data_IF_102337712716
#
_entry.id   IF_102337712716
#
_cell.length_a   1.000
_cell.length_b   1.000
_cell.length_c   1.000
_cell.angle_alpha   90.00
_cell.angle_beta   90.00
_cell.angle_gamma   90.00
#
_symmetry.space_group_name_H-M   'P 1'
#
loop_
_entity.id
_entity.type
_entity.pdbx_description
1 polymer ?
#
# COMPACT_ATOMS: atom_id res chain seq x y z
N UNK A 1 21.63 6.26 -21.47
CA UNK A 1 21.12 7.16 -20.33
C UNK A 1 20.97 6.71 -18.86
N UNK A 2 21.80 6.86 -18.02
CA UNK A 2 21.96 6.42 -16.66
C UNK A 2 20.55 6.68 -16.05
N UNK A 3 20.48 5.80 -15.89
CA UNK A 3 18.66 5.50 -14.68
C UNK A 3 19.43 6.40 -13.37
N UNK A 4 19.22 7.62 -12.62
CA UNK A 4 19.00 7.93 -11.46
C UNK A 4 18.42 7.11 -10.59
N UNK A 5 19.39 6.34 -9.88
CA UNK A 5 18.74 5.41 -8.35
C UNK A 5 18.23 6.36 -7.53
N UNK A 6 17.09 6.91 -7.17
CA UNK A 6 16.43 7.35 -5.94
C UNK A 6 16.44 6.18 -4.61
N UNK A 7 17.09 6.47 -3.86
CA UNK A 7 16.84 5.09 -2.23
C UNK A 7 15.77 5.90 -1.41
N UNK A 8 14.54 5.31 -1.71
CA UNK A 8 13.84 5.64 -0.85
C UNK A 8 14.06 4.65 1.19
N UNK A 9 14.51 6.14 1.96
CA UNK A 9 14.14 5.73 2.94
C UNK A 9 13.18 5.20 3.89
N UNK A 10 12.61 4.15 4.32
CA UNK A 10 11.46 4.18 4.79
C UNK A 10 11.77 4.63 6.29
N UNK A 11 10.89 5.18 7.62
CA UNK A 11 11.23 5.59 8.87
C UNK A 11 9.89 4.61 9.71
N UNK A 12 10.37 4.43 11.13
CA UNK A 12 9.27 4.07 11.61
C UNK A 12 8.67 5.56 12.66
N UNK A 13 7.18 5.50 12.08
CA UNK A 13 6.82 6.41 12.55
C UNK A 13 6.17 7.84 11.69
N UNK A 14 6.75 7.04 10.27
CA UNK A 14 6.37 7.20 9.12
C UNK A 14 5.02 7.09 8.42
N UNK A 15 4.00 6.92 8.56
CA UNK A 15 2.58 6.72 8.41
C UNK A 15 3.11 6.93 7.02
N UNK A 16 2.36 5.96 6.18
CA UNK A 16 2.17 5.88 4.72
C UNK A 16 0.15 6.67 4.40
N UNK A 17 0.94 8.23 5.58
CA UNK A 17 0.19 9.47 5.24
C UNK A 17 0.25 9.89 3.73
N UNK A 18 -1.12 9.77 2.46
CA UNK A 18 -0.96 10.65 1.57
C UNK A 18 -0.56 11.86 1.66
N UNK A 19 0.44 11.93 0.96
CA UNK A 19 0.36 13.54 0.59
C UNK A 19 -0.66 14.61 0.84
N UNK A 20 -0.16 15.48 1.02
CA UNK A 20 -1.37 17.04 0.20
C UNK A 20 -2.04 16.59 -0.86
N UNK A 21 -0.92 16.67 -1.89
CA UNK A 21 -1.37 16.80 -3.31
C UNK A 21 -2.38 15.36 -3.42
N UNK A 22 -1.76 14.25 -2.71
CA UNK A 22 -2.45 12.85 -2.79
C UNK A 22 -4.08 12.72 -2.39
N UNK A 23 -4.28 13.47 -1.30
CA UNK A 23 -5.72 14.00 -0.09
C UNK A 23 -6.10 14.71 -1.98
N UNK A 24 -6.37 15.64 -2.41
CA UNK A 24 -6.66 16.77 -3.24
C UNK A 24 -6.89 16.16 -4.72
N UNK A 25 -5.69 15.12 -5.06
CA UNK A 25 -6.33 14.58 -6.48
C UNK A 25 -7.66 13.31 -6.03
N UNK A 26 -7.98 13.60 -6.89
CA UNK A 26 -9.37 12.79 -6.90
C UNK A 26 -9.20 11.47 -7.76
N UNK A 27 -8.50 11.66 -8.80
CA UNK A 27 -8.03 10.96 -9.36
C UNK A 27 -7.18 9.91 -9.26
N UNK A 28 -6.08 9.96 -8.07
CA UNK A 28 -5.18 9.21 -7.75
C UNK A 28 -5.95 7.65 -6.75
N UNK A 29 -6.00 6.58 -7.53
CA UNK A 29 -7.26 5.51 -7.11
C UNK A 29 -6.79 4.63 -7.56
N UNK A 30 -7.04 3.33 -6.77
CA UNK A 30 -7.17 1.74 -7.39
C UNK A 30 -8.01 1.33 -7.64
N UNK A 31 -8.68 0.18 -8.46
CA UNK A 31 -9.72 -0.48 -9.00
C UNK A 31 -9.10 -1.55 -8.70
N UNK A 32 -9.72 -2.10 -7.89
CA UNK A 32 -9.16 -4.09 -7.76
C UNK A 32 -10.42 -4.59 -8.01
N UNK A 33 -10.40 -5.70 -8.95
CA UNK A 33 -11.87 -6.42 -8.88
C UNK A 33 -10.78 -7.95 -9.83
N UNK A 34 -11.77 -8.67 -9.38
CA UNK A 34 -11.81 -10.50 -10.11
C UNK A 34 -12.48 -10.45 -11.01
N UNK A 35 -11.31 -11.24 -12.20
CA UNK A 35 -11.91 -11.58 -13.39
C UNK A 35 -12.21 -12.99 -13.30
N UNK A 36 -13.57 -13.17 -13.21
CA UNK A 36 -14.05 -15.03 -13.54
C UNK A 36 -13.72 -15.46 -14.46
N UNK A 37 -13.66 -15.28 -15.53
CA UNK A 37 -13.25 -15.97 -16.77
C UNK A 37 -11.72 -16.18 -16.87
N UNK A 38 -10.96 -15.07 -15.80
CA UNK A 38 -9.44 -15.53 -16.17
C UNK A 38 -8.83 -15.95 -14.87
N UNK A 39 -9.75 -16.17 -13.86
CA UNK A 39 -9.07 -16.58 -12.90
C UNK A 39 -8.18 -15.79 -12.42
N UNK A 40 -8.34 -14.46 -12.54
CA UNK A 40 -6.99 -13.40 -11.72
C UNK A 40 -7.83 -12.58 -11.04
N UNK A 41 -6.82 -11.47 -10.34
CA UNK A 41 -7.11 -9.89 -9.32
C UNK A 41 -6.52 -8.93 -10.63
N UNK A 42 -7.06 -8.02 -10.75
CA UNK A 42 -6.57 -7.04 -11.55
C UNK A 42 -6.74 -5.81 -9.97
N UNK A 43 -5.65 -5.37 -10.64
CA UNK A 43 -5.37 -3.87 -9.84
C UNK A 43 -4.90 -2.91 -10.43
N UNK A 44 -5.97 -2.29 -10.69
CA UNK A 44 -5.73 -1.20 -12.42
C UNK A 44 -5.46 0.39 -10.99
N UNK A 45 -4.50 1.19 -11.61
CA UNK A 45 -3.93 1.95 -10.90
C UNK A 45 -4.15 3.34 -11.64
N UNK A 46 -4.93 4.25 -11.45
CA UNK A 46 -4.90 5.13 -12.18
C UNK A 46 -3.55 5.95 -12.80
N UNK A 47 -1.91 5.78 -11.90
CA UNK A 47 -1.31 6.65 -12.16
C UNK A 47 0.06 5.49 -11.64
N UNK A 48 1.38 6.10 -12.20
CA UNK A 48 2.50 5.49 -11.65
C UNK A 48 2.55 5.90 -10.08
N UNK A 49 2.26 6.87 -9.49
CA UNK A 49 2.34 7.43 -8.64
C UNK A 49 1.38 6.40 -7.36
N UNK A 50 0.17 6.58 -7.73
CA UNK A 50 -0.98 5.46 -7.05
C UNK A 50 -0.34 3.93 -6.80
N UNK A 51 0.33 3.60 -7.82
CA UNK A 51 1.09 2.22 -7.51
C UNK A 51 2.30 2.12 -6.90
N UNK A 52 2.94 3.52 -6.60
CA UNK A 52 3.80 3.72 -5.87
C UNK A 52 3.55 3.63 -4.61
N UNK A 53 2.52 4.51 -4.42
CA UNK A 53 2.47 5.18 -2.57
C UNK A 53 1.32 3.39 -2.44
N UNK A 54 0.97 2.75 -2.93
CA UNK A 54 0.11 1.09 -2.87
C UNK A 54 1.50 0.77 -2.41
N UNK A 55 2.66 0.59 -3.02
CA UNK A 55 3.38 -0.08 -2.73
C UNK A 55 4.37 -0.02 -1.67
N UNK A 56 4.40 1.41 -1.34
CA UNK A 56 5.16 2.12 0.00
C UNK A 56 4.42 1.30 1.10
N UNK A 57 3.04 1.44 1.26
CA UNK A 57 2.07 1.24 2.32
C UNK A 57 2.28 -0.36 2.51
N UNK A 58 2.61 -1.57 1.77
CA UNK A 58 3.12 -2.54 1.72
C UNK A 58 4.01 -2.42 2.39
N UNK A 59 5.45 -1.60 2.08
CA UNK A 59 6.34 -1.53 2.80
C UNK A 59 6.57 -1.04 3.90
N UNK A 60 6.07 -0.38 4.03
CA UNK A 60 6.00 0.05 5.48
C UNK A 60 5.27 -0.80 6.44
N UNK A 61 3.85 -1.53 5.98
CA UNK A 61 3.58 -2.29 7.19
C UNK A 61 4.40 -3.90 6.85
N UNK A 62 5.10 -4.02 6.33
CA UNK A 62 6.44 -5.50 6.41
C UNK A 62 7.01 -4.73 7.21
N UNK A 63 7.55 -3.59 7.22
CA UNK A 63 8.79 -3.02 8.13
C UNK A 63 8.69 -2.88 9.61
N UNK A 64 7.68 -2.28 9.70
CA UNK A 64 7.19 -1.50 10.71
C UNK A 64 5.58 -1.92 11.72
N UNK A 65 4.80 -2.12 10.63
CA UNK A 65 3.57 -2.90 11.01
C UNK A 65 3.76 -3.81 12.15
N UNK A 66 2.79 -3.85 13.24
CA UNK A 66 2.05 -5.04 14.26
C UNK A 66 1.17 -5.89 14.38
N UNK A 67 0.26 -5.88 13.00
CA UNK A 67 -0.82 -6.71 12.40
C UNK A 67 -0.16 -7.57 11.80
N UNK A 68 -0.95 -8.69 11.98
CA UNK A 68 -0.99 -9.96 10.41
C UNK A 68 -2.02 -9.57 9.64
N UNK A 69 -2.53 -8.52 9.39
CA UNK A 69 -3.26 -8.03 7.98
C UNK A 69 -3.02 -6.71 7.85
N UNK A 70 -3.21 -6.77 6.43
CA UNK A 70 -3.43 -5.32 6.18
C UNK A 70 -4.62 -4.99 5.15
N UNK A 71 -5.48 -4.54 5.17
CA UNK A 71 -6.73 -4.47 4.89
C UNK A 71 -7.23 -3.00 3.38
N UNK A 72 -7.67 -3.48 2.34
CA UNK A 72 -7.90 -1.75 1.54
C UNK A 72 -9.58 -2.38 1.03
N UNK A 73 -9.82 -0.85 1.32
CA UNK A 73 -11.74 -1.15 1.06
C UNK A 73 -11.69 0.25 0.88
N UNK A 74 -13.28 0.08 0.04
CA UNK A 74 -13.43 1.68 -0.59
C UNK A 74 -14.06 2.01 0.73
N UNK A 75 -13.57 3.22 0.87
CA UNK A 75 -14.78 4.17 2.38
C UNK A 75 -14.91 5.53 1.74
N UNK A 76 -16.15 5.75 2.10
CA UNK A 76 -16.67 6.80 1.93
C UNK A 76 -17.25 7.22 2.82
N UNK A 77 -17.36 8.69 3.06
CA UNK A 77 -18.18 9.52 3.94
C UNK A 77 -19.47 10.23 3.12
N UNK A 78 -21.01 10.66 3.90
CA UNK A 78 -21.29 10.72 3.56
C UNK A 78 -21.19 12.44 2.70
N UNK A 79 -22.03 12.50 1.76
CA UNK A 79 -21.90 13.66 1.33
C UNK A 79 -20.19 14.13 0.57
N UNK A 80 -19.26 13.23 0.88
CA UNK A 80 -17.95 12.85 0.10
C UNK A 80 -17.58 11.61 -0.52
N UNK A 81 -16.55 12.27 -1.35
CA UNK A 81 -16.00 11.14 -2.45
C UNK A 81 -15.18 9.85 -1.49
N UNK A 82 -15.17 9.06 -2.13
CA UNK A 82 -13.50 8.08 -1.98
C UNK A 82 -12.72 8.77 -0.91
N UNK A 83 -12.27 8.23 0.15
CA UNK A 83 -11.42 7.91 1.01
C UNK A 83 -10.19 7.25 0.88
N UNK A 84 -8.92 8.27 1.17
CA UNK A 84 -7.56 6.92 0.70
C UNK A 84 -7.52 6.61 2.41
N UNK A 85 -7.34 5.19 2.11
CA UNK A 85 -7.11 3.95 2.98
C UNK A 85 -5.53 3.55 2.88
N UNK A 86 -4.43 3.62 3.78
CA UNK A 86 -3.44 2.89 3.68
C UNK A 86 -2.62 3.77 2.47
N UNK A 87 -2.42 4.66 1.94
CA UNK A 87 -2.03 5.34 0.75
C UNK A 87 -2.67 5.44 -0.50
N UNK A 88 -3.78 4.74 -0.49
CA UNK A 88 -4.45 4.58 -1.72
C UNK A 88 -6.18 4.83 -1.71
N UNK A 89 -6.59 5.20 -2.53
CA UNK A 89 -8.32 5.50 -2.60
C UNK A 89 -8.78 4.24 -3.56
N UNK A 90 -9.82 3.80 -2.88
CA UNK A 90 -10.13 2.04 -3.50
C UNK A 90 -11.72 2.90 -4.16
N UNK A 91 -12.63 2.58 -5.43
CA UNK A 91 -13.56 3.34 -5.98
C UNK A 91 -14.86 2.27 -5.51
N UNK A 92 -15.73 3.04 -5.73
CA UNK A 92 -16.81 2.28 -4.93
C UNK A 92 -17.26 0.96 -5.60
N UNK A 93 -17.08 0.42 -6.95
CA UNK A 93 -16.58 -0.97 -7.42
C UNK A 93 -16.03 -1.81 -7.06
N UNK A 94 -14.89 -1.58 -6.43
CA UNK A 94 -13.52 -2.16 -5.94
C UNK A 94 -14.42 -3.49 -4.92
N UNK A 95 -13.70 -4.86 -5.47
CA UNK A 95 -13.40 -5.96 -4.53
C UNK A 95 -12.15 -5.24 -3.18
N UNK A 96 -13.44 -5.48 -1.56
CA UNK A 96 -11.91 -5.71 -0.65
C UNK A 96 -10.83 -6.32 -1.24
N UNK A 97 -9.98 -5.65 -0.75
CA UNK A 97 -8.03 -6.55 -0.58
C UNK A 97 -7.84 -6.63 0.72
N UNK A 98 -7.49 -7.65 1.16
CA UNK A 98 -6.78 -8.42 2.32
C UNK A 98 -5.41 -9.08 1.86
N UNK A 99 -4.69 -8.27 2.89
CA UNK A 99 -3.28 -8.84 2.76
C UNK A 99 -2.93 -9.54 4.05
N UNK A 100 -2.84 -10.72 3.88
CA UNK A 100 -2.37 -11.38 5.60
C UNK A 100 -0.89 -12.00 5.16
N UNK A 101 0.02 -12.03 6.56
CA UNK A 101 1.15 -12.55 6.09
C UNK A 101 1.28 -12.98 8.02
N UNK A 102 2.42 -14.01 8.72
CA UNK A 102 3.02 -14.58 9.25
C UNK A 102 3.72 -13.75 10.06
N UNK A 103 2.94 -12.72 11.30
CA UNK A 103 4.05 -12.44 12.71
C UNK A 103 5.59 -12.24 12.57
N UNK A 104 6.43 -13.27 12.17
CA UNK A 104 7.34 -13.70 12.08
C UNK A 104 8.52 -12.42 11.55
N UNK A 105 8.50 -12.04 12.55
CA UNK A 105 9.63 -10.65 12.43
C UNK A 105 11.37 -11.28 11.70
N UNK A 106 11.90 -10.87 10.88
CA UNK A 106 12.76 -10.98 10.26
C UNK A 106 14.04 -10.98 11.22
N UNK A 107 14.21 -11.75 12.38
CA UNK A 107 15.51 -11.28 13.31
C UNK A 107 17.02 -11.81 12.43
N UNK A 108 17.23 -10.59 12.40
CA UNK A 108 18.82 -10.73 11.91
C UNK A 108 19.19 -11.01 12.81
N UNK A 109 20.22 -12.26 12.43
CA UNK A 109 20.95 -12.93 13.52
C UNK A 109 22.14 -11.79 13.43
N UNK A 110 22.19 -11.78 15.05
CA UNK A 110 23.27 -11.02 15.47
C UNK A 110 24.51 -11.76 15.33
N UNK A 111 25.27 -12.25 14.54
CA UNK A 111 26.82 -12.54 14.74
C UNK A 111 27.17 -12.32 15.92
N UNK A 112 26.96 -13.04 16.61
CA UNK A 112 28.10 -13.12 18.04
C UNK A 112 29.41 -13.06 17.52
N UNK A 113 30.87 -12.46 18.16
CA UNK A 113 31.97 -12.59 18.05
C UNK A 113 32.06 -14.01 18.50
N UNK A 114 33.01 -14.81 17.21
CA UNK A 114 33.46 -16.01 17.41
C UNK A 114 34.36 -16.23 18.27
N UNK A 115 34.37 -17.65 19.52
CA UNK A 115 35.49 -17.72 20.03
C UNK A 115 37.19 -17.84 19.99
#
# INVERSE_FOLDING_TARGET
>A
MPRKSETIVLREGDSATPSAAVLQDETHCMHAHFDADRHCINLDFSSREALRDFALALLQEASFGTSGQMEFYPLRMPGRKEMVVNGVRLTEGSSRLFVFYDERRITAQTRGPAP
#
